data_IF_737731484444
#
_entry.id   IF_737731484444
#
_cell.length_a   1.000
_cell.length_b   1.000
_cell.length_c   1.000
_cell.angle_alpha   90.00
_cell.angle_beta   90.00
_cell.angle_gamma   90.00
#
_symmetry.space_group_name_H-M   'P 1'
#
loop_
_entity.id
_entity.type
_entity.pdbx_description
1 polymer ?
#
# COMPACT_ATOMS: atom_id res chain seq x y z
N UNK A 1 -0.43 -9.10 28.55
CA UNK A 1 0.39 -8.84 27.53
C UNK A 1 0.24 -7.31 27.09
N UNK A 2 1.87 -7.33 26.90
CA UNK A 2 2.46 -6.14 26.40
C UNK A 2 1.57 -5.15 25.40
N UNK A 3 0.83 -3.91 25.50
CA UNK A 3 0.26 -3.16 24.83
C UNK A 3 0.97 -2.10 24.24
N UNK A 4 1.02 -1.93 23.23
CA UNK A 4 1.35 -0.11 22.99
C UNK A 4 0.60 0.66 21.80
N UNK A 5 0.67 1.52 22.29
CA UNK A 5 -0.10 2.41 20.93
C UNK A 5 0.59 3.37 20.08
N UNK A 6 1.01 3.72 18.98
CA UNK A 6 1.95 4.00 18.38
C UNK A 6 0.80 5.06 17.95
N UNK A 7 1.31 6.58 17.88
CA UNK A 7 0.58 7.71 17.81
C UNK A 7 1.16 8.53 16.67
N UNK A 8 0.92 8.83 15.47
CA UNK A 8 0.80 9.37 14.09
C UNK A 8 0.75 11.08 14.56
N UNK A 9 1.88 11.87 14.18
CA UNK A 9 1.42 13.34 14.77
C UNK A 9 0.32 13.92 14.23
N UNK A 10 0.03 13.49 12.59
CA UNK A 10 -0.91 13.58 11.98
C UNK A 10 -2.46 13.49 12.55
N UNK A 11 -2.55 13.04 13.08
CA UNK A 11 -3.97 12.92 14.51
C UNK A 11 -3.40 13.82 15.43
N UNK A 12 -2.92 14.79 15.16
CA UNK A 12 -3.31 16.30 16.32
C UNK A 12 -3.78 16.28 17.61
N UNK A 13 -2.84 15.17 17.87
CA UNK A 13 -2.54 14.98 19.43
C UNK A 13 -3.67 15.16 20.46
N UNK A 14 -4.94 14.63 19.93
CA UNK A 14 -6.03 14.86 20.97
C UNK A 14 -6.47 13.07 21.03
N UNK A 15 -5.21 12.93 22.16
CA UNK A 15 -4.97 12.08 23.32
C UNK A 15 -6.13 11.78 24.06
N UNK A 16 -7.41 12.43 24.24
CA UNK A 16 -8.71 12.53 24.84
C UNK A 16 -9.01 10.97 25.01
N UNK A 17 -9.10 10.31 23.77
CA UNK A 17 -9.73 8.85 24.12
C UNK A 17 -8.12 7.60 24.74
N UNK A 18 -7.17 8.09 24.11
CA UNK A 18 -5.70 7.13 24.26
C UNK A 18 -5.67 7.39 25.75
N UNK A 19 -5.90 8.33 26.53
CA UNK A 19 -5.87 8.99 28.17
C UNK A 19 -5.66 7.70 29.34
N UNK A 20 -6.96 6.80 28.66
CA UNK A 20 -7.87 5.64 29.45
C UNK A 20 -7.11 4.70 29.26
N UNK A 21 -6.25 4.23 28.19
CA UNK A 21 -5.33 3.31 27.88
C UNK A 21 -3.96 3.34 28.65
N UNK A 22 -3.93 2.45 29.99
CA UNK A 22 -2.19 2.37 30.24
C UNK A 22 -1.32 1.67 29.47
N UNK A 23 -0.48 2.38 28.59
CA UNK A 23 0.23 1.80 27.32
C UNK A 23 0.83 3.12 27.22
N UNK A 24 2.25 2.48 26.66
CA UNK A 24 3.36 3.16 26.17
C UNK A 24 2.57 4.21 24.82
N UNK A 25 2.81 5.46 24.91
CA UNK A 25 1.91 6.39 23.50
C UNK A 25 3.80 6.34 23.14
N UNK A 26 4.35 6.52 21.44
CA UNK A 26 5.10 7.07 21.04
C UNK A 26 4.79 7.89 19.85
N UNK A 27 5.45 9.25 20.05
CA UNK A 27 5.10 10.11 18.72
C UNK A 27 5.82 9.92 17.91
N UNK A 28 5.75 9.79 16.27
CA UNK A 28 6.78 9.54 15.51
C UNK A 28 6.62 10.59 14.08
N UNK A 29 7.08 11.25 13.79
CA UNK A 29 7.11 12.01 12.88
C UNK A 29 7.46 11.69 11.62
N UNK A 30 6.45 11.52 10.45
CA UNK A 30 5.75 11.56 9.47
C UNK A 30 7.20 11.02 8.49
N UNK A 31 7.66 11.98 8.34
CA UNK A 31 9.17 12.13 7.05
C UNK A 31 10.51 10.85 7.44
N UNK A 32 10.33 10.39 8.92
CA UNK A 32 11.18 9.65 9.72
C UNK A 32 10.82 8.27 10.22
N UNK A 33 11.03 7.62 9.36
CA UNK A 33 10.97 5.79 9.85
C UNK A 33 12.07 5.35 10.94
N UNK A 34 13.02 6.40 10.99
CA UNK A 34 13.77 6.16 12.16
C UNK A 34 13.34 6.14 13.68
N UNK A 35 11.95 7.08 14.13
CA UNK A 35 11.21 6.76 14.90
C UNK A 35 10.74 5.42 15.69
N UNK A 36 10.13 5.14 14.21
CA UNK A 36 9.10 3.44 14.04
C UNK A 36 10.21 2.76 14.58
N UNK A 37 11.17 2.66 13.98
CA UNK A 37 12.46 1.82 14.03
C UNK A 37 12.94 1.87 14.99
N UNK A 38 13.50 3.00 15.63
CA UNK A 38 13.93 3.15 17.33
C UNK A 38 13.15 2.35 18.07
N UNK A 39 11.90 2.44 18.31
CA UNK A 39 10.74 2.33 18.72
C UNK A 39 10.70 0.65 18.64
N UNK A 40 10.51 -0.07 17.66
CA UNK A 40 10.71 -1.44 17.28
C UNK A 40 12.08 -2.25 17.78
N UNK A 41 12.87 -1.68 17.80
CA UNK A 41 13.93 -1.76 18.59
C UNK A 41 13.84 -2.19 20.09
N UNK A 42 13.29 -1.19 20.63
CA UNK A 42 13.12 -1.70 22.10
C UNK A 42 12.37 -2.46 22.55
N UNK A 43 11.65 -3.31 21.68
CA UNK A 43 10.32 -4.33 21.82
C UNK A 43 11.37 -5.57 21.93
N UNK A 44 11.42 -6.40 22.75
CA UNK A 44 11.93 -8.21 22.80
C UNK A 44 10.96 -8.90 22.03
N UNK A 45 11.51 -8.54 20.81
CA UNK A 45 10.92 -9.89 19.89
C UNK A 45 11.88 -10.69 19.71
N UNK A 46 11.09 -12.08 19.12
CA UNK A 46 11.36 -13.05 18.55
C UNK A 46 10.94 -14.12 17.98
N UNK A 47 11.23 -14.87 17.38
CA UNK A 47 10.36 -16.31 16.38
C UNK A 47 9.04 -16.83 17.08
N UNK A 48 9.08 -16.66 18.32
CA UNK A 48 7.98 -17.26 18.74
C UNK A 48 6.97 -16.25 19.53
N UNK A 49 7.36 -15.12 19.23
CA UNK A 49 6.61 -14.07 19.56
C UNK A 49 5.16 -14.27 18.65
N UNK A 50 4.04 -13.81 19.68
CA UNK A 50 2.69 -13.80 19.05
C UNK A 50 2.48 -12.31 18.85
N UNK A 51 2.84 -11.83 17.68
CA UNK A 51 2.38 -10.14 17.94
C UNK A 51 0.98 -9.99 16.86
N UNK A 52 0.19 -8.87 17.00
CA UNK A 52 -1.00 -8.88 16.78
C UNK A 52 -0.81 -7.47 16.49
N UNK A 53 -0.82 -6.76 15.31
CA UNK A 53 -0.78 -5.47 15.02
C UNK A 53 -2.21 -4.74 14.03
N UNK A 54 -2.75 -4.00 14.62
CA UNK A 54 -3.80 -3.07 14.32
C UNK A 54 -3.61 -2.11 13.29
N UNK A 55 -3.71 -2.41 12.17
CA UNK A 55 -3.38 -1.52 11.13
C UNK A 55 -4.48 -0.37 10.78
N UNK A 56 -6.05 -0.85 11.19
CA UNK A 56 -6.79 0.76 11.04
C UNK A 56 -6.11 2.08 11.17
N UNK A 57 -5.37 2.35 12.02
CA UNK A 57 -4.86 3.91 12.34
C UNK A 57 -3.34 4.06 11.30
N UNK A 58 -2.94 2.82 10.93
CA UNK A 58 -1.72 3.72 9.99
C UNK A 58 -1.87 4.29 9.03
N UNK A 59 -0.88 4.93 8.73
CA UNK A 59 -0.58 5.45 7.34
C UNK A 59 0.11 4.35 6.34
N UNK A 60 0.09 3.97 5.38
CA UNK A 60 0.50 3.30 4.48
C UNK A 60 1.61 2.89 4.65
N UNK A 61 2.48 4.07 4.24
CA UNK A 61 4.01 3.85 4.15
C UNK A 61 4.52 3.20 5.66
N UNK A 62 3.92 3.54 6.72
CA UNK A 62 4.40 3.21 7.73
C UNK A 62 3.92 1.71 7.99
N UNK A 63 2.84 1.31 7.53
CA UNK A 63 2.59 -0.05 7.93
C UNK A 63 3.36 -0.82 7.30
N UNK A 64 3.86 0.00 6.04
CA UNK A 64 4.60 -1.65 5.09
C UNK A 64 5.56 -1.44 5.77
N UNK A 65 6.67 -0.16 5.84
CA UNK A 65 7.57 -0.68 6.66
C UNK A 65 7.81 -1.22 8.28
N UNK A 66 6.80 -1.24 8.83
CA UNK A 66 6.62 -1.88 9.87
C UNK A 66 6.79 -3.46 9.78
N UNK A 67 5.92 -3.95 8.77
CA UNK A 67 5.85 -5.30 8.44
C UNK A 67 7.35 -5.40 7.67
N UNK A 68 7.91 -4.95 7.37
CA UNK A 68 9.52 -5.46 6.67
C UNK A 68 10.31 -5.21 7.60
N UNK A 69 10.21 -4.22 8.44
CA UNK A 69 10.92 -4.49 9.44
C UNK A 69 11.11 -5.24 10.42
N UNK A 70 9.95 -5.86 10.98
CA UNK A 70 9.40 -7.12 11.82
C UNK A 70 10.15 -8.47 11.00
N UNK A 71 9.86 -8.41 9.94
CA UNK A 71 10.45 -9.67 9.02
C UNK A 71 11.34 -9.68 8.94
N UNK A 72 12.63 -8.54 8.73
CA UNK A 72 14.00 -8.72 8.02
C UNK A 72 14.58 -8.62 9.22
N UNK A 73 14.33 -7.55 10.16
CA UNK A 73 15.64 -6.96 11.08
C UNK A 73 14.84 -8.03 12.80
N UNK A 74 13.56 -8.52 12.91
CA UNK A 74 13.27 -8.90 14.04
C UNK A 74 12.92 -10.54 13.79
N UNK A 75 13.12 -10.86 12.70
CA UNK A 75 12.66 -12.52 11.85
C UNK A 75 11.65 -12.92 12.78
N UNK A 76 10.17 -11.70 12.59
CA UNK A 76 9.33 -12.93 13.19
C UNK A 76 8.50 -13.42 12.08
N UNK A 77 7.74 -14.41 12.52
CA UNK A 77 7.09 -15.72 11.36
C UNK A 77 5.72 -15.80 11.55
N UNK A 78 5.75 -15.39 12.47
CA UNK A 78 3.99 -15.18 12.51
C UNK A 78 3.32 -13.65 12.83
N UNK A 79 2.46 -12.86 12.40
CA UNK A 79 1.87 -12.33 12.41
C UNK A 79 0.48 -12.13 12.48
N UNK A 80 -0.52 -11.29 13.32
CA UNK A 80 -2.06 -11.35 12.78
C UNK A 80 -2.08 -9.72 12.82
N UNK A 81 -3.22 -9.55 11.88
CA UNK A 81 -2.93 -8.68 11.35
C UNK A 81 -4.68 -8.02 12.01
N UNK A 82 -5.26 -7.37 12.55
CA UNK A 82 -6.73 -6.31 12.36
C UNK A 82 -6.68 -5.40 12.08
N UNK A 83 -7.82 -4.90 11.10
CA UNK A 83 -8.11 -4.22 10.16
C UNK A 83 -9.75 -3.47 10.33
N UNK A 84 -10.12 -2.78 10.91
CA UNK A 84 -11.52 -2.17 10.80
C UNK A 84 -11.39 -1.36 9.55
N UNK A 85 -12.25 -1.65 8.16
CA UNK A 85 -12.99 -0.85 7.43
C UNK A 85 -13.76 -0.13 8.22
N UNK A 86 -13.77 1.60 7.28
CA UNK A 86 -14.95 2.27 7.68
C UNK A 86 -16.36 2.05 6.91
N UNK A 87 -16.98 1.86 7.94
CA UNK A 87 -18.66 1.33 7.31
C UNK A 87 -18.96 2.60 5.90
N UNK A 88 -18.85 3.58 6.17
CA UNK A 88 -19.18 4.80 5.20
C UNK A 88 -18.01 6.43 5.16
N UNK A 89 -17.50 6.39 3.84
CA UNK A 89 -16.84 7.62 4.06
C UNK A 89 -17.93 8.88 4.17
N UNK A 90 -17.47 10.28 5.32
CA UNK A 90 -19.19 10.93 5.75
C UNK A 90 -19.37 11.85 4.15
N UNK A 91 -18.04 11.70 3.57
CA UNK A 91 -18.96 12.56 2.35
C UNK A 91 -18.98 12.08 0.51
N UNK A 92 -19.00 10.31 1.82
CA UNK A 92 -18.95 9.63 -0.37
C UNK A 92 -18.17 10.11 -1.27
N UNK A 93 -18.85 10.06 -2.28
CA UNK A 93 -18.02 10.68 -3.86
C UNK A 93 -17.94 11.99 -3.87
N UNK A 94 -17.76 12.77 -2.50
CA UNK A 94 -17.18 14.33 -2.29
C UNK A 94 -16.37 14.21 -1.22
N UNK A 95 -15.44 12.77 -0.76
CA UNK A 95 -14.88 13.09 0.11
C UNK A 95 -13.58 13.65 -0.04
N UNK A 96 -12.55 14.87 0.41
CA UNK A 96 -11.65 15.44 0.37
C UNK A 96 -10.45 14.94 0.69
N UNK A 97 -9.30 14.63 -0.07
CA UNK A 97 -8.12 13.75 0.39
C UNK A 97 -7.01 14.85 0.66
N UNK A 98 -6.59 14.79 1.77
CA UNK A 98 -4.94 15.79 1.84
C UNK A 98 -4.70 15.86 0.20
N UNK A 99 -4.32 17.35 -0.09
CA UNK A 99 -3.61 18.05 -1.15
C UNK A 99 -2.51 17.95 -1.03
N UNK A 100 -1.37 17.90 -0.12
CA UNK A 100 0.23 18.07 0.16
C UNK A 100 0.63 17.19 0.08
N UNK A 101 1.10 16.80 -1.28
CA UNK A 101 1.97 15.56 -1.51
C UNK A 101 3.42 16.49 -1.70
N UNK A 102 4.52 16.24 -1.48
CA UNK A 102 5.71 16.75 -1.60
C UNK A 102 6.63 15.33 -2.78
N UNK A 103 6.14 14.73 -2.47
CA UNK A 103 6.87 13.31 -3.72
C UNK A 103 6.19 12.58 -3.33
N UNK A 104 6.53 11.27 -4.68
CA UNK A 104 6.25 10.06 -5.14
C UNK A 104 7.72 9.65 -4.73
N UNK A 105 7.96 8.34 -4.19
CA UNK A 105 9.27 7.39 -3.69
C UNK A 105 8.77 6.27 -3.01
N UNK A 106 9.64 5.61 -3.33
CA UNK A 106 9.73 4.19 -2.59
C UNK A 106 9.85 4.21 -1.53
N UNK A 107 8.93 3.15 -0.83
CA UNK A 107 8.67 2.60 0.61
C UNK A 107 9.37 1.89 1.15
N UNK A 108 10.73 2.25 2.11
CA UNK A 108 11.59 2.07 2.55
C UNK A 108 11.15 0.61 3.10
N UNK A 109 12.37 -0.43 2.64
CA UNK A 109 12.51 -1.94 2.84
C UNK A 109 11.81 -2.62 1.74
N UNK A 110 11.12 -2.49 0.46
CA UNK A 110 10.50 -2.35 -0.57
C UNK A 110 11.15 -2.31 -1.80
N UNK A 111 12.06 -1.76 -1.32
CA UNK A 111 13.36 -1.81 -2.84
C UNK A 111 13.92 -2.89 -3.62
N UNK A 112 13.41 -2.89 -4.96
CA UNK A 112 13.97 -4.00 -5.67
C UNK A 112 15.50 -3.60 -5.89
N UNK A 113 16.28 -4.93 -6.67
CA UNK A 113 17.29 -3.90 -7.17
C UNK A 113 16.75 -3.41 -8.97
N UNK A 114 17.01 -2.41 -9.52
CA UNK A 114 16.25 -1.54 -10.37
C UNK A 114 17.04 -1.81 -11.59
N UNK A 115 16.81 -2.13 -12.71
CA UNK A 115 16.93 -2.17 -13.82
C UNK A 115 17.75 -0.82 -14.01
N UNK A 116 18.24 -0.60 -14.97
CA UNK A 116 18.56 0.35 -15.52
C UNK A 116 17.80 0.67 -17.15
N UNK A 117 17.44 -0.41 -17.43
CA UNK A 117 16.90 -0.42 -18.83
C UNK A 117 15.26 -0.10 -18.33
N UNK A 118 14.06 0.59 -19.16
CA UNK A 118 13.29 1.26 -18.63
C UNK A 118 12.08 0.81 -20.04
N UNK A 119 12.42 0.23 -20.80
CA UNK A 119 11.76 0.13 -22.04
C UNK A 119 10.31 -0.88 -21.83
N UNK A 120 10.59 -1.76 -21.12
CA UNK A 120 9.09 -2.39 -20.49
C UNK A 120 8.93 -2.19 -19.02
N UNK A 121 8.91 -1.43 -18.56
CA UNK A 121 8.69 -1.11 -17.06
C UNK A 121 7.38 -1.21 -17.36
N UNK A 122 6.75 -1.85 -15.85
CA UNK A 122 5.23 -1.69 -15.57
C UNK A 122 4.56 -1.37 -14.28
N UNK A 123 3.59 -0.26 -14.56
CA UNK A 123 3.09 -0.14 -13.18
C UNK A 123 1.68 0.02 -12.57
N UNK A 124 1.64 -1.22 -11.74
CA UNK A 124 0.38 -1.55 -11.47
C UNK A 124 -0.32 -0.60 -10.02
N UNK A 125 -1.32 0.13 -10.26
CA UNK A 125 -2.16 1.27 -9.39
C UNK A 125 -3.27 0.39 -8.70
N UNK A 126 -3.05 0.05 -7.13
CA UNK A 126 -4.21 -0.23 -6.71
C UNK A 126 -4.81 1.08 -5.97
N UNK A 127 -6.23 1.14 -7.66
CA UNK A 127 -6.56 2.46 -7.14
C UNK A 127 -8.16 2.50 -6.20
N UNK A 128 -8.05 3.47 -5.75
CA UNK A 128 -9.12 4.02 -4.84
C UNK A 128 -9.90 5.41 -5.15
N UNK A 129 -10.41 6.27 -4.02
CA UNK A 129 -10.96 7.02 -4.19
C UNK A 129 -10.54 8.54 -4.17
N UNK A 130 -8.61 8.20 -4.11
CA UNK A 130 -8.04 9.43 -3.70
C UNK A 130 -7.56 9.95 -5.27
N UNK A 131 -8.20 10.01 -6.02
CA UNK A 131 -7.54 10.51 -7.77
C UNK A 131 -6.42 11.51 -7.93
N UNK A 132 -6.16 12.12 -7.18
CA UNK A 132 -4.65 12.46 -6.69
C UNK A 132 -3.85 11.99 -6.86
N UNK A 133 -3.48 11.01 -5.77
CA UNK A 133 -2.77 10.11 -5.49
C UNK A 133 -2.53 9.14 -6.86
N UNK A 134 -3.34 8.91 -7.35
CA UNK A 134 -3.29 8.32 -8.50
C UNK A 134 -2.42 8.98 -9.81
N UNK A 135 -2.88 10.05 -9.72
CA UNK A 135 -2.38 11.04 -10.70
C UNK A 135 -1.41 11.46 -10.35
N UNK A 136 -0.81 11.68 -8.97
CA UNK A 136 0.64 11.70 -8.67
C UNK A 136 1.93 10.61 -8.62
N UNK A 137 1.32 9.48 -9.12
CA UNK A 137 1.89 7.84 -8.95
C UNK A 137 2.30 7.70 -10.72
N UNK A 138 0.84 7.86 -11.30
CA UNK A 138 1.20 7.58 -13.04
C UNK A 138 1.82 9.29 -13.62
N UNK A 139 1.94 10.07 -13.02
CA UNK A 139 2.74 11.12 -13.42
C UNK A 139 4.06 11.09 -12.79
N UNK A 140 4.83 10.61 -11.97
CA UNK A 140 6.12 10.44 -11.31
C UNK A 140 6.72 9.17 -12.27
N UNK A 141 5.70 8.19 -12.88
CA UNK A 141 6.26 7.06 -13.28
C UNK A 141 5.58 7.51 -14.88
N UNK A 142 5.88 8.87 -15.35
CA UNK A 142 4.96 9.17 -16.93
C UNK A 142 6.03 8.22 -18.08
N UNK A 143 6.96 8.01 -17.86
CA UNK A 143 7.91 6.98 -18.64
C UNK A 143 7.03 5.70 -19.08
N UNK A 144 6.40 5.13 -18.13
CA UNK A 144 5.95 3.81 -18.19
C UNK A 144 4.22 3.73 -18.94
N UNK A 145 4.64 3.15 -20.32
CA UNK A 145 3.31 2.71 -20.85
C UNK A 145 2.55 1.98 -20.43
N UNK A 146 3.00 0.97 -19.48
CA UNK A 146 2.00 -0.32 -18.95
C UNK A 146 1.77 0.06 -17.94
N UNK A 147 0.72 0.82 -17.72
CA UNK A 147 0.06 1.29 -16.31
C UNK A 147 -1.51 0.56 -16.66
N UNK A 148 -1.59 -0.09 -15.01
CA UNK A 148 -2.65 -1.24 -14.92
C UNK A 148 -2.89 -0.87 -13.64
N UNK A 149 -4.33 -0.57 -13.90
CA UNK A 149 -6.04 -0.38 -12.32
C UNK A 149 -5.72 -1.85 -11.75
N UNK A 150 -5.97 -1.79 -10.28
CA UNK A 150 -6.08 -3.11 -9.64
C UNK A 150 -7.33 -2.53 -8.37
N UNK A 151 -8.64 -2.90 -8.99
CA UNK A 151 -9.54 -2.15 -8.28
C UNK A 151 -10.35 -3.52 -7.26
N UNK A 152 -10.97 -3.00 -6.05
CA UNK A 152 -11.08 -3.33 -5.02
C UNK A 152 -12.92 -4.08 -5.81
N UNK A 153 -12.64 -5.56 -6.03
CA UNK A 153 -14.01 -6.46 -6.41
C UNK A 153 -13.80 -7.40 -5.87
N UNK A 154 -15.20 -8.12 -5.18
CA UNK A 154 -15.86 -7.53 -4.50
C UNK A 154 -15.65 -6.33 -3.60
N UNK A 155 -16.38 -5.59 -3.61
CA UNK A 155 -16.35 -3.81 -2.37
C UNK A 155 -17.00 -4.53 -1.10
N UNK A 156 -16.46 -3.33 -0.45
CA UNK A 156 -17.03 -3.40 1.19
C UNK A 156 -18.75 -3.44 0.75
N UNK A 157 -19.09 -2.33 0.28
CA UNK A 157 -20.76 -1.96 -0.37
C UNK A 157 -20.78 -1.84 -1.85
N UNK A 158 -21.59 -2.21 -2.31
CA UNK A 158 -22.35 -2.64 -3.51
C UNK A 158 -22.22 -1.45 -4.39
N UNK A 159 -22.35 -0.09 -3.95
CA UNK A 159 -21.96 1.25 -4.39
C UNK A 159 -20.64 1.76 -4.44
N UNK A 160 -19.57 1.27 -3.25
CA UNK A 160 -18.35 1.78 -3.57
C UNK A 160 -17.88 1.68 -4.75
N UNK A 161 -18.08 0.30 -5.72
CA UNK A 161 -17.15 -0.38 -6.49
C UNK A 161 -17.35 1.17 -7.68
N UNK A 162 -18.54 1.85 -8.30
CA UNK A 162 -19.12 2.20 -8.99
C UNK A 162 -18.26 4.25 -8.47
N UNK A 163 -18.48 3.93 -7.61
CA UNK A 163 -18.29 5.34 -6.73
C UNK A 163 -16.15 5.45 -7.06
N UNK A 164 -15.92 4.27 -6.95
CA UNK A 164 -14.62 4.39 -7.09
C UNK A 164 -13.51 4.31 -8.47
N UNK A 165 -14.52 3.33 -9.49
CA UNK A 165 -14.62 3.94 -10.80
C UNK A 165 -14.24 5.44 -11.22
N UNK A 166 -15.34 5.90 -10.45
CA UNK A 166 -15.85 7.46 -11.51
C UNK A 166 -14.57 8.24 -10.40
N UNK A 167 -14.21 8.15 -9.15
CA UNK A 167 -12.99 8.53 -8.90
C UNK A 167 -11.97 8.28 -9.58
N UNK A 168 -11.21 7.26 -9.83
CA UNK A 168 -10.26 6.64 -10.71
C UNK A 168 -10.43 7.11 -11.78
N UNK A 169 -11.66 7.34 -13.00
CA UNK A 169 -11.55 7.78 -14.22
C UNK A 169 -10.99 9.55 -13.83
N UNK A 170 -11.03 10.53 -12.74
CA UNK A 170 -10.14 11.25 -12.98
C UNK A 170 -8.78 11.76 -12.84
N UNK A 171 -8.37 10.70 -13.19
CA UNK A 171 -6.78 10.30 -12.94
C UNK A 171 -6.59 9.51 -14.37
N UNK A 172 -7.15 9.45 -15.53
CA UNK A 172 -7.43 9.13 -16.97
C UNK A 172 -6.06 10.11 -17.49
N UNK A 173 -6.09 11.16 -17.43
CA UNK A 173 -5.29 11.99 -17.93
C UNK A 173 -3.57 11.63 -17.76
N UNK A 174 -3.26 10.94 -16.29
CA UNK A 174 -2.22 10.36 -16.33
C UNK A 174 -2.05 9.09 -16.55
N UNK A 175 -3.19 8.28 -16.48
CA UNK A 175 -2.66 7.33 -16.09
C UNK A 175 -2.76 6.12 -17.93
N UNK A 176 -3.91 6.77 -18.24
CA UNK A 176 -3.76 6.28 -20.01
C UNK A 176 -5.53 5.69 -19.81
N UNK A 177 -6.46 5.79 -20.94
CA UNK A 177 -7.46 5.76 -21.38
C UNK A 177 -8.25 4.36 -21.63
N UNK A 178 -7.22 3.03 -22.03
CA UNK A 178 -7.35 2.12 -22.48
C UNK A 178 -8.49 1.18 -21.11
N UNK A 179 -7.91 1.00 -19.76
CA UNK A 179 -8.37 0.70 -18.84
C UNK A 179 -9.51 0.88 -18.45
N UNK A 180 -10.22 2.38 -18.69
CA UNK A 180 -11.45 3.04 -18.59
C UNK A 180 -12.64 2.52 -19.39
N UNK A 181 -11.68 2.33 -21.14
CA UNK A 181 -13.02 1.81 -22.05
C UNK A 181 -13.09 0.80 -22.12
N UNK A 182 -12.12 -0.06 -21.42
CA UNK A 182 -12.16 -2.23 -21.86
C UNK A 182 -12.04 -2.29 -19.99
N UNK A 183 -12.57 -2.31 -19.70
CA UNK A 183 -12.48 -2.67 -17.78
C UNK A 183 -11.98 -4.10 -17.77
N UNK A 184 -12.04 -4.78 -18.88
CA UNK A 184 -11.27 -6.27 -18.65
C UNK A 184 -9.91 -6.47 -18.74
N UNK A 185 -9.15 -4.94 -18.93
CA UNK A 185 -7.75 -4.50 -19.02
C UNK A 185 -7.29 -4.14 -17.58
N UNK A 186 -8.19 -4.24 -16.47
CA UNK A 186 -7.76 -4.07 -15.30
C UNK A 186 -8.15 -5.05 -14.52
N UNK A 187 -7.01 -5.28 -13.36
CA UNK A 187 -6.85 -6.45 -11.89
C UNK A 187 -8.17 -6.05 -11.25
N UNK A 188 -8.35 -6.79 -10.42
CA UNK A 188 -9.78 -7.56 -9.57
C UNK A 188 -9.15 -8.05 -8.35
N UNK A 189 -9.60 -7.71 -7.49
CA UNK A 189 -8.82 -8.48 -6.05
C UNK A 189 -10.12 -7.64 -4.81
N UNK A 190 -10.80 -8.94 -3.73
CA UNK A 190 -11.68 -8.17 -3.11
C UNK A 190 -11.30 -6.77 -2.29
N UNK A 191 -11.55 -6.17 -1.89
CA UNK A 191 -11.23 -4.79 -1.44
C UNK A 191 -10.47 -4.93 -0.03
N UNK A 192 -10.92 -6.09 0.99
CA UNK A 192 -10.90 -6.52 2.32
C UNK A 192 -9.87 -8.39 2.33
N UNK A 193 -9.77 -8.51 1.28
CA UNK A 193 -8.74 -9.72 1.57
C UNK A 193 -7.37 -9.43 0.85
N UNK A 194 -6.28 -9.52 1.39
CA UNK A 194 -4.85 -8.83 1.27
C UNK A 194 -4.08 -10.21 0.50
N UNK A 195 -5.16 -11.69 0.58
CA UNK A 195 -4.27 -13.10 0.18
C UNK A 195 -4.45 -13.33 -1.28
N UNK A 196 -5.56 -12.00 -1.93
CA UNK A 196 -5.82 -12.64 -3.42
C UNK A 196 -5.08 -11.67 -3.88
N UNK A 197 -4.85 -10.55 -3.35
CA UNK A 197 -4.16 -9.47 -4.67
C UNK A 197 -2.68 -9.43 -5.03
N UNK A 198 -1.70 -10.46 -4.10
CA UNK A 198 -0.50 -10.93 -4.45
C UNK A 198 -0.83 -12.35 -5.86
N UNK A 199 -1.54 -13.39 -5.71
CA UNK A 199 -2.45 -13.67 -6.83
C UNK A 199 -3.41 -13.31 -7.91
N UNK A 200 -3.47 -12.67 -7.82
CA UNK A 200 -3.66 -11.37 -9.11
C UNK A 200 -2.81 -11.03 -9.68
N UNK A 201 -1.55 -10.21 -9.43
CA UNK A 201 -0.51 -10.05 -9.71
C UNK A 201 0.06 -10.38 -9.80
N UNK A 202 0.39 -11.72 -9.32
CA UNK A 202 1.21 -12.91 -9.91
C UNK A 202 0.83 -13.53 -11.34
N UNK A 203 -0.85 -13.73 -11.21
CA UNK A 203 -1.17 -14.16 -12.04
C UNK A 203 -1.17 -13.45 -14.06
N UNK A 204 -1.55 -12.29 -13.01
CA UNK A 204 -1.24 -11.24 -14.45
C UNK A 204 0.15 -11.14 -15.37
N UNK A 205 1.18 -10.74 -14.31
CA UNK A 205 2.78 -10.77 -14.53
C UNK A 205 3.31 -12.19 -15.36
N UNK A 206 2.85 -13.31 -14.65
CA UNK A 206 3.41 -14.51 -15.59
C UNK A 206 2.78 -14.71 -16.81
N UNK A 207 1.65 -14.48 -17.11
CA UNK A 207 0.65 -14.26 -18.31
C UNK A 207 1.53 -13.13 -19.06
N UNK A 208 1.49 -12.07 -18.87
CA UNK A 208 2.40 -10.91 -19.56
C UNK A 208 3.48 -11.36 -19.87
N UNK A 209 4.58 -12.07 -19.14
CA UNK A 209 6.09 -11.97 -19.33
C UNK A 209 6.18 -13.27 -20.21
N UNK A 210 5.23 -13.82 -20.62
CA UNK A 210 5.47 -15.04 -21.28
C UNK A 210 6.25 -14.63 -22.62
N UNK A 211 5.21 -13.10 -23.19
CA UNK A 211 5.83 -12.72 -24.35
C UNK A 211 6.97 -11.68 -24.35
N UNK A 212 7.10 -11.25 -22.88
CA UNK A 212 8.49 -9.95 -22.99
C UNK A 212 8.36 -9.88 -21.43
N UNK A 213 9.70 -9.80 -21.00
CA UNK A 213 9.96 -9.95 -19.56
C UNK A 213 9.87 -7.99 -19.35
N UNK A 214 9.07 -7.85 -18.16
CA UNK A 214 9.13 -6.17 -17.74
C UNK A 214 10.77 -6.20 -16.94
N UNK A 215 10.89 -5.00 -17.42
CA UNK A 215 12.14 -4.81 -17.08
C UNK A 215 12.24 -4.27 -15.34
N UNK A 216 10.99 -3.02 -14.80
CA UNK A 216 10.71 -2.98 -13.32
C UNK A 216 9.61 -3.04 -13.32
N UNK A 217 8.96 -3.31 -12.26
CA UNK A 217 7.85 -3.75 -11.84
C UNK A 217 7.46 -2.77 -10.51
N UNK A 218 6.17 -1.73 -10.57
CA UNK A 218 5.98 -0.81 -9.45
C UNK A 218 4.97 -1.31 -9.54
N UNK A 219 4.56 -0.95 -7.86
CA UNK A 219 3.26 -1.68 -7.47
C UNK A 219 2.88 -0.01 -6.27
N UNK A 220 1.84 0.30 -6.77
CA UNK A 220 1.37 1.91 -5.76
C UNK A 220 -0.13 1.49 -5.23
N UNK A 221 0.24 1.19 -3.76
CA UNK A 221 -0.63 0.72 -3.15
C UNK A 221 -2.08 1.67 -2.62
N UNK A 222 -2.32 2.82 -3.66
CA UNK A 222 -3.35 4.05 -3.76
C UNK A 222 -4.56 3.60 -3.09
N UNK A 223 -5.20 2.64 -2.66
CA UNK A 223 -6.77 2.49 -1.91
C UNK A 223 -6.62 2.10 -0.65
N UNK A 224 -7.04 0.57 -0.44
CA UNK A 224 -7.40 0.33 1.18
C UNK A 224 -6.19 -0.41 1.61
N UNK A 225 -6.08 0.13 2.90
CA UNK A 225 -5.39 -1.28 3.85
C UNK A 225 -4.65 -2.53 3.17
N UNK A 226 -6.24 -3.17 3.09
CA UNK A 226 -5.82 -4.83 2.80
C UNK A 226 -4.84 -5.04 1.41
N UNK A 227 -5.47 -4.20 0.12
CA UNK A 227 -4.80 -4.01 -0.90
C UNK A 227 -2.89 -3.82 -0.92
N UNK A 228 -2.68 -2.82 0.18
CA UNK A 228 -1.53 -2.37 -0.02
C UNK A 228 -0.59 -3.61 1.50
N UNK A 229 -1.38 -4.22 1.95
CA UNK A 229 -1.35 -5.41 2.53
C UNK A 229 -0.48 -6.25 1.52
N UNK A 230 -1.16 -6.64 0.84
CA UNK A 230 -1.47 -7.64 -0.20
C UNK A 230 -0.41 -7.27 -1.57
N UNK A 231 -0.27 -6.41 -1.78
CA UNK A 231 1.27 -5.72 -2.28
C UNK A 231 2.28 -6.10 -2.07
N UNK A 232 2.29 -5.50 -0.44
CA UNK A 232 3.36 -5.96 0.26
C UNK A 232 3.68 -7.57 0.52
N UNK A 233 2.95 -8.27 0.68
CA UNK A 233 2.61 -9.57 0.55
C UNK A 233 3.74 -10.27 -0.46
N UNK A 234 3.07 -9.85 -1.59
CA UNK A 234 4.04 -10.52 -3.33
C UNK A 234 4.86 -9.69 -3.22
N UNK A 235 5.34 -8.40 -2.94
CA UNK A 235 7.29 -8.31 -2.67
C UNK A 235 7.44 -9.09 -1.63
N UNK A 236 7.08 -9.44 -0.83
CA UNK A 236 7.72 -10.47 0.40
C UNK A 236 8.03 -11.65 0.04
N UNK A 237 7.27 -12.45 -0.86
CA UNK A 237 7.37 -13.64 -1.35
C UNK A 237 8.31 -13.80 -2.73
N UNK A 238 7.65 -12.73 -3.54
CA UNK A 238 8.88 -12.54 -4.82
C UNK A 238 10.05 -12.33 -4.70
N UNK A 239 10.34 -11.32 -3.78
CA UNK A 239 11.75 -10.69 -3.44
C UNK A 239 12.96 -11.65 -2.25
N UNK A 240 11.84 -13.15 -2.15
CA UNK A 240 12.32 -13.97 -1.53
C UNK A 240 13.42 -14.72 -2.26
N UNK A 241 13.10 -14.57 -3.66
CA UNK A 241 13.90 -14.85 -4.79
C UNK A 241 14.81 -13.77 -5.20
N UNK A 242 16.06 -13.51 -4.77
CA UNK A 242 17.03 -12.52 -5.22
C UNK A 242 17.03 -11.82 -6.68
N UNK A 243 17.47 -10.91 -6.98
CA UNK A 243 17.34 -10.16 -8.37
C UNK A 243 15.99 -9.79 -9.04
N UNK A 244 15.11 -9.60 -8.47
CA UNK A 244 13.83 -9.13 -8.72
C UNK A 244 13.73 -7.11 -9.36
N UNK A 245 13.43 -6.51 -10.11
CA UNK A 245 13.65 -5.69 -10.04
C UNK A 245 11.65 -4.87 -9.91
N UNK A 246 11.61 -4.74 -8.77
CA UNK A 246 10.15 -5.00 -7.72
C UNK A 246 9.81 -3.91 -7.14
N UNK A 247 9.33 -3.15 -6.81
CA UNK A 247 9.40 -1.89 -6.27
C UNK A 247 8.12 -1.48 -5.15
N UNK A 248 7.77 -0.85 -4.35
CA UNK A 248 6.66 -0.71 -3.68
C UNK A 248 6.62 1.33 -3.93
N UNK A 249 5.92 2.05 -4.71
CA UNK A 249 5.90 3.54 -4.27
C UNK A 249 4.64 4.05 -3.79
N UNK A 250 4.79 5.07 -3.15
CA UNK A 250 4.00 5.67 -2.70
C UNK A 250 4.06 7.23 -2.68
N UNK A 251 3.03 8.29 -2.57
CA UNK A 251 2.72 9.54 -2.74
C UNK A 251 3.19 9.86 -1.02
N UNK A 252 3.93 10.91 -0.84
CA UNK A 252 4.37 11.14 0.36
C UNK A 252 4.07 12.48 1.08
N UNK A 253 3.29 12.68 2.09
CA UNK A 253 3.10 13.86 2.52
C UNK A 253 4.42 14.30 3.31
#
# INVERSE_FOLDING_TARGET
>A
KEKYIIVLPEYGGDMLFISSIKTTKIPISYSDYSQLARFLETIQLNEDTKLCVDITGFIIPHMLFAIRYLQKRKNVKQIDIIYTEPQKYTNEENTYFSDFYHDVAQVFGYGGSPNPNVDNDLLIIASGYDDSRITDVASKKKHVKNKIQLFGFPPAQADMFQENMLRAYKAESAVGNEGFKNLDLNLYAPASDPFVVPQTIKRYIDKEQRNNLFSNIYLAPVSTKPHALGMALYCLWENSKEDKSISIIYPIC
#
